data_IF_287397105472
#
_entry.id   IF_287397105472
#
_cell.length_a   1.000
_cell.length_b   1.000
_cell.length_c   1.000
_cell.angle_alpha   90.00
_cell.angle_beta   90.00
_cell.angle_gamma   90.00
#
_symmetry.space_group_name_H-M   'P 1'
#
loop_
_entity.id
_entity.type
_entity.pdbx_description
1 polymer ?
#
# COMPACT_ATOMS: atom_id res chain seq x y z
N UNK A 1 34.40 -4.66 0.12
CA UNK A 1 32.84 -3.52 -0.10
C UNK A 1 31.28 -3.85 0.12
N UNK A 2 31.36 -5.18 0.27
CA UNK A 2 29.38 -5.23 0.74
C UNK A 2 28.85 -4.55 1.94
N UNK A 3 29.54 -3.68 2.73
CA UNK A 3 28.85 -3.22 3.78
C UNK A 3 28.11 -1.96 3.72
N UNK A 4 28.03 -0.99 2.85
CA UNK A 4 27.69 0.11 2.77
C UNK A 4 26.22 0.44 1.94
N UNK A 5 25.98 -0.75 1.60
CA UNK A 5 24.52 -0.62 1.23
C UNK A 5 23.60 -1.11 1.71
N UNK A 6 23.29 -1.64 2.99
CA UNK A 6 22.43 -2.19 4.04
C UNK A 6 22.12 -1.04 4.87
N UNK A 7 22.72 0.03 4.68
CA UNK A 7 22.01 1.36 5.37
C UNK A 7 20.96 1.68 5.80
N UNK A 8 20.36 1.95 4.31
CA UNK A 8 18.90 2.59 4.02
C UNK A 8 17.68 1.90 4.75
N UNK A 9 18.06 0.24 5.04
CA UNK A 9 17.02 -0.72 5.62
C UNK A 9 17.05 -0.63 7.20
N UNK A 10 18.10 -0.18 7.86
CA UNK A 10 18.03 0.07 8.78
C UNK A 10 17.16 1.14 9.71
N UNK A 11 16.84 1.72 9.31
CA UNK A 11 16.02 3.01 9.41
C UNK A 11 14.84 2.52 9.54
N UNK A 12 14.18 2.11 8.57
CA UNK A 12 12.69 1.68 8.42
C UNK A 12 12.14 0.01 9.36
N UNK A 13 13.73 -0.78 9.58
CA UNK A 13 13.97 -1.87 10.24
C UNK A 13 13.49 -1.41 11.54
N UNK A 14 14.40 -0.19 12.20
CA UNK A 14 14.43 0.02 13.75
C UNK A 14 12.76 0.68 14.08
N UNK A 15 12.28 1.77 12.85
CA UNK A 15 11.15 2.43 12.97
C UNK A 15 9.78 1.53 13.45
N UNK A 16 9.62 0.41 12.10
CA UNK A 16 8.96 -0.80 12.15
C UNK A 16 8.93 -1.39 13.70
N UNK A 17 10.34 -1.72 14.08
CA UNK A 17 10.40 -2.43 15.30
C UNK A 17 9.88 -1.58 16.63
N UNK A 18 10.43 -0.34 16.56
CA UNK A 18 10.16 0.46 18.13
C UNK A 18 8.37 0.79 17.76
N UNK A 19 8.10 1.04 16.47
CA UNK A 19 6.53 1.50 17.02
C UNK A 19 5.46 0.18 16.97
N UNK A 20 5.97 -0.89 16.57
CA UNK A 20 5.44 -2.02 16.74
C UNK A 20 5.48 -2.71 18.46
N UNK A 21 6.98 -2.58 19.22
CA UNK A 21 6.65 -2.36 20.57
C UNK A 21 6.02 -1.02 21.21
N UNK A 22 6.15 0.10 20.74
CA UNK A 22 4.81 0.95 21.33
C UNK A 22 3.34 0.31 21.31
N UNK A 23 2.84 0.14 20.28
CA UNK A 23 1.58 -0.50 19.92
C UNK A 23 1.51 -1.51 20.84
N UNK A 24 2.32 -2.84 20.51
CA UNK A 24 1.87 -3.68 21.58
C UNK A 24 1.86 -3.33 23.06
N UNK A 25 2.60 -2.47 23.32
CA UNK A 25 2.32 -1.86 24.90
C UNK A 25 1.28 -1.48 24.74
N UNK A 26 1.00 -0.42 24.08
CA UNK A 26 -0.18 0.16 24.03
C UNK A 26 -1.61 -0.68 23.96
N UNK A 27 -1.63 -1.77 23.64
CA UNK A 27 -2.54 -2.86 22.99
C UNK A 27 -2.96 -3.89 24.49
N UNK A 28 -1.56 -4.16 25.16
CA UNK A 28 -2.25 -5.32 26.18
C UNK A 28 -1.66 -4.68 27.46
N UNK A 29 -1.34 -3.10 27.29
CA UNK A 29 -1.58 -2.27 28.86
C UNK A 29 -2.71 -2.41 29.24
N UNK A 30 -2.66 -2.74 30.42
CA UNK A 30 -4.14 -3.35 31.47
C UNK A 30 -5.09 -2.40 31.39
N UNK A 31 -5.38 -0.94 31.44
CA UNK A 31 -5.84 0.27 31.53
C UNK A 31 -7.18 0.51 30.88
N UNK A 32 -8.34 0.25 31.76
CA UNK A 32 -9.77 0.65 31.32
C UNK A 32 -9.20 2.19 30.69
N UNK A 33 -10.54 2.58 29.47
CA UNK A 33 -10.27 4.16 29.25
C UNK A 33 -11.68 4.13 28.49
N UNK A 34 -12.26 5.69 29.12
CA UNK A 34 -13.13 6.06 28.01
C UNK A 34 -13.17 6.83 26.82
N UNK A 35 -12.00 6.91 26.23
CA UNK A 35 -11.19 8.01 25.38
C UNK A 35 -11.99 7.59 24.13
N UNK A 36 -12.88 6.90 23.78
CA UNK A 36 -13.86 6.53 22.22
C UNK A 36 -15.00 6.97 22.09
N UNK A 37 -15.97 6.92 23.80
CA UNK A 37 -17.23 6.71 23.88
C UNK A 37 -17.80 7.84 23.06
N UNK A 38 -17.14 9.28 23.13
CA UNK A 38 -18.34 10.37 23.04
C UNK A 38 -17.73 10.50 21.34
N UNK A 39 -17.53 9.53 20.33
CA UNK A 39 -17.05 9.76 19.00
C UNK A 39 -18.77 8.90 18.51
N UNK A 40 -18.63 9.23 17.29
CA UNK A 40 -19.81 8.29 16.29
C UNK A 40 -19.49 7.19 16.37
N UNK A 41 -19.81 5.63 16.19
CA UNK A 41 -19.34 4.47 15.76
C UNK A 41 -19.42 4.54 14.44
N UNK A 42 -18.64 3.57 13.84
CA UNK A 42 -18.95 3.38 12.42
C UNK A 42 -20.22 2.47 12.30
N UNK A 43 -20.40 1.17 13.19
CA UNK A 43 -21.48 1.02 12.74
C UNK A 43 -21.94 0.05 14.29
N UNK A 44 -22.99 -0.73 14.33
CA UNK A 44 -23.20 -1.71 15.56
C UNK A 44 -21.96 -2.51 15.58
N UNK A 45 -20.73 -2.75 16.95
CA UNK A 45 -20.06 -3.00 16.80
C UNK A 45 -19.53 -4.60 16.50
N UNK A 46 -21.08 -5.45 16.52
CA UNK A 46 -21.14 -6.36 16.15
C UNK A 46 -20.52 -7.18 14.93
N UNK A 47 -20.17 -6.18 13.76
CA UNK A 47 -21.24 -6.54 12.05
C UNK A 47 -19.82 -6.34 11.30
N UNK A 48 -18.08 -5.58 12.12
CA UNK A 48 -17.78 -5.00 11.55
C UNK A 48 -16.51 -6.06 11.12
N UNK A 49 -16.07 -6.84 11.91
CA UNK A 49 -14.80 -7.65 11.68
C UNK A 49 -15.08 -9.21 12.83
N UNK A 50 -14.29 -9.94 12.43
CA UNK A 50 -14.52 -11.08 13.44
C UNK A 50 -13.86 -10.93 14.87
N UNK A 51 -12.56 -10.13 15.02
CA UNK A 51 -11.79 -10.28 15.90
C UNK A 51 -12.67 -9.17 17.16
N UNK A 52 -12.52 -10.02 18.38
CA UNK A 52 -13.03 -9.66 19.75
C UNK A 52 -12.67 -8.38 20.26
N UNK A 53 -14.03 -7.45 19.94
CA UNK A 53 -13.82 -5.36 20.50
C UNK A 53 -13.63 -5.33 21.72
N UNK A 54 -12.68 -4.74 21.85
CA UNK A 54 -12.18 -4.64 23.65
C UNK A 54 -12.53 -3.18 23.87
N UNK A 55 -13.97 -2.72 23.85
CA UNK A 55 -14.47 -1.73 24.16
C UNK A 55 -14.38 -0.91 24.85
N UNK A 56 -13.67 -1.16 26.35
CA UNK A 56 -12.96 -0.26 27.41
C UNK A 56 -11.87 -0.12 27.09
N UNK A 57 -11.07 -0.85 26.19
CA UNK A 57 -9.45 -0.14 25.71
C UNK A 57 -9.14 0.62 24.61
N UNK A 58 -8.05 1.50 24.83
CA UNK A 58 -7.43 2.41 23.71
C UNK A 58 -7.22 1.94 23.01
N UNK A 59 -6.89 0.12 22.71
CA UNK A 59 -6.71 -0.44 21.19
C UNK A 59 -8.35 -1.32 21.32
N UNK A 60 -9.21 -0.72 20.63
CA UNK A 60 -10.32 -2.10 20.70
C UNK A 60 -10.14 -3.39 19.98
N UNK A 61 -9.33 -3.43 18.42
CA UNK A 61 -8.97 -4.55 17.90
C UNK A 61 -7.30 -4.68 17.82
N UNK A 62 -6.94 -5.22 18.99
CA UNK A 62 -5.47 -5.80 19.33
C UNK A 62 -4.45 -5.75 17.45
N UNK A 63 -4.81 -7.15 16.93
CA UNK A 63 -4.57 -7.97 15.72
C UNK A 63 -4.04 -6.95 14.73
N UNK A 64 -5.61 -6.63 14.01
CA UNK A 64 -6.15 -5.66 13.25
C UNK A 64 -5.26 -4.30 12.87
N UNK A 65 -4.82 -4.04 14.32
CA UNK A 65 -4.05 -2.71 14.73
C UNK A 65 -2.35 -3.10 14.38
N UNK A 66 -2.28 -4.01 15.12
CA UNK A 66 -0.72 -4.40 15.02
C UNK A 66 0.11 -4.64 13.27
N UNK A 67 -1.41 -5.80 12.75
CA UNK A 67 -0.66 -5.86 11.30
C UNK A 67 -0.38 -5.23 10.71
N UNK A 68 -1.00 -3.52 11.01
CA UNK A 68 -0.61 -2.74 10.00
C UNK A 68 0.75 -2.21 10.03
N UNK A 69 2.11 -2.48 10.85
CA UNK A 69 3.20 -2.55 10.91
C UNK A 69 3.63 -2.78 9.61
N UNK A 70 4.03 -3.31 8.84
CA UNK A 70 4.18 -3.70 7.78
C UNK A 70 3.98 -2.60 6.94
N UNK A 71 2.79 -1.63 6.40
CA UNK A 71 2.57 -0.43 5.35
C UNK A 71 3.63 0.30 5.84
N UNK A 72 3.71 0.68 7.24
CA UNK A 72 4.65 1.91 7.87
C UNK A 72 6.43 1.14 7.15
N UNK A 73 6.72 -0.06 7.21
CA UNK A 73 7.85 -0.77 6.76
C UNK A 73 8.34 -0.62 5.51
N UNK A 74 7.57 -1.08 4.50
CA UNK A 74 7.04 -1.35 3.37
C UNK A 74 7.24 -0.05 2.77
N UNK A 75 6.32 0.88 3.30
CA UNK A 75 6.77 2.49 3.28
C UNK A 75 7.57 3.42 2.98
N UNK A 76 8.43 2.97 3.87
CA UNK A 76 9.41 4.11 4.72
C UNK A 76 10.71 3.13 3.68
N UNK A 77 11.12 1.80 3.15
CA UNK A 77 12.04 1.05 2.36
C UNK A 77 11.64 2.07 1.29
N UNK A 78 10.45 2.14 0.56
CA UNK A 78 10.38 2.56 -0.55
C UNK A 78 10.58 4.36 -0.71
N UNK A 79 9.86 4.94 0.50
CA UNK A 79 10.62 5.87 0.47
C UNK A 79 11.98 6.26 0.89
N UNK A 80 12.88 6.17 1.25
CA UNK A 80 14.29 5.69 1.41
C UNK A 80 14.56 5.27 0.19
N UNK A 81 14.47 4.11 -0.86
CA UNK A 81 15.23 3.65 -1.73
C UNK A 81 14.74 4.70 -2.82
N UNK A 82 13.53 5.66 -3.19
CA UNK A 82 13.51 6.77 -3.74
C UNK A 82 13.87 8.02 -3.72
N UNK A 83 14.40 8.57 -2.32
CA UNK A 83 14.92 9.40 -2.21
C UNK A 83 16.75 9.27 -2.59
N UNK A 84 16.84 8.30 -2.34
CA UNK A 84 18.33 7.41 -2.81
C UNK A 84 18.33 7.67 -4.39
N UNK A 85 17.73 7.01 -5.50
CA UNK A 85 17.63 7.38 -6.61
C UNK A 85 17.07 8.81 -6.92
N UNK A 86 16.48 9.31 -6.49
CA UNK A 86 16.15 11.14 -6.75
C UNK A 86 17.25 11.96 -6.71
N UNK A 87 17.95 11.68 -5.74
CA UNK A 87 19.57 12.48 -5.33
C UNK A 87 20.08 11.84 -6.90
N UNK A 88 20.33 10.84 -6.93
CA UNK A 88 21.37 10.18 -8.53
C UNK A 88 20.40 10.12 -9.85
N UNK A 89 19.55 10.89 -9.48
CA UNK A 89 18.61 10.67 -11.11
C UNK A 89 19.38 11.00 -11.90
N UNK A 90 20.10 11.70 -12.61
CA UNK A 90 21.04 12.37 -13.61
C UNK A 90 22.10 11.42 -13.72
N UNK A 91 22.69 10.33 -12.93
CA UNK A 91 23.61 9.19 -13.46
C UNK A 91 22.51 8.05 -13.65
N UNK A 92 21.70 7.55 -12.77
CA UNK A 92 20.80 6.57 -12.68
C UNK A 92 19.94 6.71 -14.37
N UNK A 93 18.59 7.74 -14.61
CA UNK A 93 18.50 7.89 -15.68
C UNK A 93 19.08 7.26 -17.12
N UNK A 94 19.89 7.65 -16.41
CA UNK A 94 21.04 7.69 -17.83
C UNK A 94 21.47 6.17 -18.09
N UNK A 95 21.65 5.17 -17.12
CA UNK A 95 22.02 3.59 -17.02
C UNK A 95 19.97 2.65 -17.01
N UNK A 96 19.32 3.19 -16.63
CA UNK A 96 18.21 2.47 -16.23
C UNK A 96 17.13 3.13 -16.87
N UNK A 97 16.15 2.92 -17.44
CA UNK A 97 14.89 2.80 -18.75
C UNK A 97 13.86 3.16 -18.12
N UNK A 98 13.08 3.85 -16.67
CA UNK A 98 12.11 3.69 -16.25
C UNK A 98 11.33 4.40 -15.60
N UNK A 99 9.93 4.45 -15.94
CA UNK A 99 9.17 5.80 -15.65
C UNK A 99 9.24 6.15 -14.20
N UNK A 100 9.36 5.27 -13.33
CA UNK A 100 9.61 5.33 -11.68
C UNK A 100 10.86 5.89 -11.53
N UNK A 101 11.65 5.69 -11.92
CA UNK A 101 13.41 6.30 -11.78
C UNK A 101 13.35 7.89 -12.33
N UNK A 102 12.77 8.03 -13.68
CA UNK A 102 12.78 9.08 -14.22
C UNK A 102 11.66 10.08 -13.41
N UNK A 103 10.55 9.59 -13.20
CA UNK A 103 9.72 10.53 -12.03
C UNK A 103 9.67 10.21 -10.74
N UNK A 104 10.62 10.38 -9.96
CA UNK A 104 10.65 9.67 -8.43
C UNK A 104 9.32 10.17 -8.03
N UNK A 105 8.43 11.13 -8.20
CA UNK A 105 7.26 11.30 -7.59
C UNK A 105 6.22 10.16 -7.11
N UNK A 106 6.30 9.12 -7.88
CA UNK A 106 5.49 8.07 -8.26
C UNK A 106 6.27 7.36 -7.08
N UNK A 107 6.91 6.45 -6.97
CA UNK A 107 7.79 6.11 -5.67
C UNK A 107 7.33 7.20 -4.25
N UNK A 108 7.79 8.38 -4.42
CA UNK A 108 7.16 9.05 -3.09
C UNK A 108 5.58 8.76 -3.05
N UNK A 109 5.03 9.07 -3.65
CA UNK A 109 3.48 9.07 -3.48
C UNK A 109 3.36 7.52 -3.29
N UNK A 110 3.44 6.44 -3.76
CA UNK A 110 3.48 5.15 -2.79
C UNK A 110 3.93 4.75 -1.66
N UNK A 111 4.67 5.24 -1.39
CA UNK A 111 5.38 5.30 0.14
C UNK A 111 4.92 5.73 0.86
N UNK A 112 4.60 7.57 0.74
CA UNK A 112 3.29 8.04 1.64
C UNK A 112 2.14 7.35 1.31
N UNK A 113 1.70 6.60 0.40
CA UNK A 113 -0.03 6.24 0.58
C UNK A 113 0.07 5.15 1.83
N UNK A 114 1.26 3.73 1.50
CA UNK A 114 1.32 3.01 2.65
C UNK A 114 1.85 3.19 4.25
N UNK A 115 2.55 4.63 4.47
CA UNK A 115 2.58 5.44 5.48
C UNK A 115 0.78 6.21 5.78
N UNK A 116 0.27 6.37 5.00
CA UNK A 116 -1.05 6.60 5.26
C UNK A 116 -1.69 5.63 5.74
N UNK A 117 -2.04 4.29 5.09
CA UNK A 117 -2.58 3.67 5.21
C UNK A 117 -2.44 3.11 6.60
N UNK A 118 -1.04 2.86 7.10
CA UNK A 118 -0.58 2.32 8.41
C UNK A 118 -1.29 3.49 9.64
N UNK A 119 -1.22 4.89 9.48
CA UNK A 119 -1.52 5.30 10.45
C UNK A 119 -2.95 5.39 10.52
N UNK A 120 -3.42 5.64 9.59
CA UNK A 120 -5.15 5.46 9.56
C UNK A 120 -6.37 4.16 9.67
N UNK A 121 -5.60 3.26 9.52
CA UNK A 121 -5.73 1.48 9.47
C UNK A 121 -5.60 1.52 11.16
N UNK A 122 -4.04 2.00 11.69
CA UNK A 122 -3.88 1.52 12.23
C UNK A 122 -4.83 2.77 13.58
N UNK A 123 -5.30 3.66 13.63
CA UNK A 123 -6.28 4.42 14.40
C UNK A 123 -7.82 4.18 14.08
N UNK A 124 -8.06 3.79 13.00
CA UNK A 124 -9.20 2.56 12.83
C UNK A 124 -9.73 1.59 13.67
N UNK A 125 -8.93 0.86 13.95
CA UNK A 125 -8.76 -0.36 14.52
C UNK A 125 -8.50 -0.02 15.88
N UNK A 126 -7.80 0.91 16.40
CA UNK A 126 -8.00 1.55 17.48
C UNK A 126 -8.67 1.72 18.01
N UNK A 127 -9.70 2.67 17.58
CA UNK A 127 -10.39 3.54 17.88
C UNK A 127 -12.00 3.21 17.75
N UNK A 128 -12.44 2.34 16.31
CA UNK A 128 -13.51 2.12 15.69
C UNK A 128 -14.50 2.75 15.58
N UNK A 129 -13.98 4.30 15.45
CA UNK A 129 -15.02 5.83 14.74
C UNK A 129 -15.46 5.77 13.54
N UNK A 130 -16.09 6.00 13.01
CA UNK A 130 -16.50 6.93 11.71
C UNK A 130 -15.78 7.78 10.99
N UNK A 131 -14.96 8.35 11.33
CA UNK A 131 -14.14 9.64 10.69
C UNK A 131 -12.86 8.59 10.89
N UNK A 132 -12.15 8.01 11.51
CA UNK A 132 -11.02 6.83 11.24
C UNK A 132 -11.51 6.34 10.41
N UNK A 133 -12.34 5.71 10.00
CA UNK A 133 -13.32 4.48 9.05
C UNK A 133 -12.86 5.04 7.91
N UNK A 134 -13.20 6.79 7.25
CA UNK A 134 -13.77 7.37 6.31
C UNK A 134 -12.20 7.40 6.12
N UNK A 135 -10.91 7.58 6.85
CA UNK A 135 -9.68 7.40 6.75
C UNK A 135 -8.78 6.46 5.97
N UNK A 136 -9.27 5.65 7.14
CA UNK A 136 -8.62 3.84 6.30
C UNK A 136 -8.93 3.95 5.18
N UNK A 137 -10.50 3.78 4.75
CA UNK A 137 -10.49 3.64 3.37
C UNK A 137 -10.33 5.00 2.26
N UNK A 138 -10.25 5.69 2.94
CA UNK A 138 -9.12 6.60 1.98
C UNK A 138 -7.98 6.35 1.39
N UNK A 139 -7.21 5.49 2.47
CA UNK A 139 -5.63 5.14 2.03
C UNK A 139 -5.60 3.85 1.36
N UNK A 140 -6.56 2.86 1.60
CA UNK A 140 -7.27 1.28 0.27
C UNK A 140 -7.40 1.65 -0.66
N UNK A 141 -8.24 2.91 -0.96
CA UNK A 141 -8.56 3.46 -2.33
C UNK A 141 -7.25 4.06 -2.80
N UNK A 142 -7.09 4.72 -2.50
CA UNK A 142 -5.27 5.12 -2.88
C UNK A 142 -4.52 4.35 -2.92
N UNK A 143 -4.44 3.15 -2.58
CA UNK A 143 -3.17 1.82 -2.55
C UNK A 143 -3.79 1.70 -4.33
N UNK A 144 -5.01 1.38 -4.75
CA UNK A 144 -5.68 0.27 -5.27
C UNK A 144 -5.53 1.74 -6.39
N UNK A 145 -5.92 2.56 -6.19
CA UNK A 145 -6.03 4.01 -7.88
C UNK A 145 -4.39 3.56 -8.58
N UNK A 146 -3.37 3.89 -7.12
CA UNK A 146 -2.15 3.89 -7.92
C UNK A 146 -1.60 2.96 -8.88
N UNK A 147 -1.49 1.99 -9.13
CA UNK A 147 -1.48 1.26 -10.76
C UNK A 147 -2.22 1.14 -11.20
N UNK A 148 -3.41 2.00 -11.20
CA UNK A 148 -4.14 2.37 -12.52
C UNK A 148 -3.70 3.90 -12.85
N UNK A 149 -3.24 4.72 -12.28
CA UNK A 149 -2.67 6.10 -12.65
C UNK A 149 -1.62 5.84 -13.35
N UNK A 150 -0.75 4.48 -12.38
CA UNK A 150 0.93 4.62 -13.49
C UNK A 150 0.90 4.30 -14.62
N UNK A 151 -0.30 3.16 -14.42
CA UNK A 151 -0.36 2.06 -15.99
C UNK A 151 -1.04 2.72 -16.76
N UNK A 152 -1.80 3.99 -16.69
CA UNK A 152 -2.94 4.98 -17.61
C UNK A 152 -1.38 5.66 -18.16
N UNK A 153 -0.76 6.39 -17.34
CA UNK A 153 0.36 7.23 -17.58
C UNK A 153 1.48 6.37 -18.63
N UNK A 154 1.60 5.27 -18.22
CA UNK A 154 2.63 4.24 -19.02
C UNK A 154 1.66 3.90 -20.48
N UNK A 155 0.54 3.61 -20.58
CA UNK A 155 0.23 3.06 -22.07
C UNK A 155 0.04 5.04 -22.58
N UNK A 156 -0.25 5.57 -21.91
CA UNK A 156 -0.51 7.12 -22.45
C UNK A 156 0.56 7.65 -23.56
N UNK A 157 1.95 7.40 -22.60
CA UNK A 157 3.39 7.95 -23.19
C UNK A 157 3.35 6.76 -24.33
N UNK A 158 3.36 5.65 -24.35
CA UNK A 158 3.75 4.59 -25.52
C UNK A 158 2.82 5.12 -26.26
N UNK A 159 1.83 5.22 -26.70
CA UNK A 159 0.35 5.49 -27.52
C UNK A 159 0.92 6.94 -28.28
N UNK A 160 1.32 8.16 -27.32
CA UNK A 160 1.44 9.43 -27.99
C UNK A 160 2.57 9.32 -28.73
N UNK A 161 3.66 8.61 -27.60
CA UNK A 161 5.02 8.98 -27.92
C UNK A 161 5.70 7.83 -28.51
N UNK A 162 5.18 6.50 -28.58
CA UNK A 162 6.16 5.80 -28.97
C UNK A 162 7.64 4.90 -27.84
N UNK A 163 6.98 5.86 -26.80
CA UNK A 163 8.02 5.84 -25.76
C UNK A 163 7.63 5.92 -24.55
N UNK A 164 7.77 4.84 -23.43
CA UNK A 164 7.54 4.36 -22.27
C UNK A 164 7.19 5.54 -20.85
N UNK A 165 8.71 6.07 -21.03
CA UNK A 165 9.07 6.78 -20.16
C UNK A 165 9.73 7.94 -20.10
N UNK A 166 9.60 8.76 -21.51
CA UNK A 166 10.14 10.06 -21.68
C UNK A 166 8.86 11.27 -21.78
N UNK A 167 8.93 11.84 -21.22
CA UNK A 167 7.44 12.55 -20.49
C UNK A 167 7.40 13.23 -20.35
N UNK A 168 6.59 14.74 -21.20
CA UNK A 168 6.98 15.89 -20.69
C UNK A 168 6.56 16.10 -19.04
N UNK A 169 7.11 17.38 -18.80
CA UNK A 169 7.51 17.75 -17.07
C UNK A 169 6.06 17.45 -16.64
N UNK A 170 5.11 18.43 -17.26
CA UNK A 170 3.77 17.90 -16.74
C UNK A 170 2.42 17.01 -16.34
N UNK A 171 3.11 15.63 -17.21
CA UNK A 171 1.92 14.58 -17.60
C UNK A 171 2.38 13.99 -16.12
N UNK A 172 2.95 13.76 -15.32
CA UNK A 172 3.46 13.06 -13.83
C UNK A 172 2.21 13.87 -12.91
N UNK A 173 2.30 15.23 -13.02
CA UNK A 173 1.77 15.67 -12.29
C UNK A 173 0.07 15.77 -12.74
N UNK A 174 -0.16 15.74 -14.07
CA UNK A 174 -1.60 15.56 -14.52
C UNK A 174 -2.19 13.99 -13.96
N UNK A 175 -1.97 12.92 -14.62
CA UNK A 175 -2.28 11.90 -14.04
C UNK A 175 -2.19 11.34 -12.02
N UNK A 176 -1.63 12.00 -11.58
CA UNK A 176 -1.38 12.48 -10.15
C UNK A 176 -2.88 13.36 -9.24
N UNK A 177 -2.99 14.24 -9.96
CA UNK A 177 -3.80 15.55 -9.83
C UNK A 177 -5.30 14.25 -10.36
N UNK A 178 -5.69 13.44 -11.20
CA UNK A 178 -6.86 12.50 -11.51
C UNK A 178 -6.55 11.31 -10.16
N UNK A 179 -5.51 10.94 -9.93
CA UNK A 179 -5.58 10.31 -8.99
C UNK A 179 -5.44 10.66 -7.58
N UNK A 180 -5.17 11.76 -7.14
CA UNK A 180 -6.01 12.68 -6.03
C UNK A 180 -7.41 12.92 -5.85
N UNK A 181 -7.58 13.72 -7.48
CA UNK A 181 -9.64 13.75 -7.42
C UNK A 181 -9.96 12.64 -6.99
N UNK A 182 -10.01 11.66 -7.68
CA UNK A 182 -10.75 10.51 -7.64
C UNK A 182 -10.49 9.63 -6.34
N UNK A 183 -9.17 9.72 -5.53
CA UNK A 183 -8.64 9.55 -3.98
C UNK A 183 -10.15 10.06 -3.00
N UNK A 184 -9.80 11.53 -3.67
CA UNK A 184 -11.09 12.58 -2.50
C UNK A 184 -12.10 12.01 -3.08
N UNK A 185 -12.85 12.09 -3.61
CA UNK A 185 -13.89 11.70 -4.38
C UNK A 185 -14.66 10.41 -3.55
N UNK A 186 -13.88 8.95 -4.02
CA UNK A 186 -14.03 7.78 -3.15
C UNK A 186 -14.59 8.10 -1.60
N UNK A 187 -13.23 8.90 -0.80
CA UNK A 187 -13.41 8.96 0.23
C UNK A 187 -14.54 10.11 0.85
N UNK A 188 -14.73 11.17 -0.02
CA UNK A 188 -16.39 11.67 0.75
C UNK A 188 -17.22 11.03 0.22
N UNK A 189 -17.42 10.17 -0.55
CA UNK A 189 -18.84 9.19 -1.05
C UNK A 189 -18.45 7.58 -0.22
N UNK A 190 -17.75 7.24 0.57
CA UNK A 190 -17.42 6.33 1.18
C UNK A 190 -18.61 5.71 1.36
N UNK A 191 -19.85 6.66 1.85
CA UNK A 191 -20.79 5.83 2.75
C UNK A 191 -21.83 5.42 1.91
N UNK A 192 -21.66 5.88 0.89
CA UNK A 192 -22.68 5.81 -0.29
C UNK A 192 -22.56 4.51 -1.23
N UNK A 193 -21.42 3.57 -1.21
CA UNK A 193 -20.31 2.81 -1.89
C UNK A 193 -19.70 1.78 -0.91
N UNK A 194 -20.26 0.56 -1.32
CA UNK A 194 -20.22 -0.66 -1.03
C UNK A 194 -18.88 -1.27 -1.33
N UNK A 195 -18.10 -1.30 -0.64
CA UNK A 195 -15.87 -1.57 -0.03
C UNK A 195 -16.15 -2.96 -1.13
N UNK A 196 -17.13 -3.97 -0.78
CA UNK A 196 -17.15 -5.51 -1.64
C UNK A 196 -17.15 -4.81 -2.87
N UNK A 197 -17.59 -4.26 -3.57
CA UNK A 197 -17.87 -4.20 -4.78
C UNK A 197 -16.75 -3.07 -5.19
N UNK A 198 -16.40 -2.02 -4.61
CA UNK A 198 -15.83 -0.71 -5.45
C UNK A 198 -14.67 -1.20 -5.20
N UNK A 199 -13.56 -2.15 -3.96
CA UNK A 199 -12.37 -2.59 -3.97
C UNK A 199 -12.23 -3.19 -4.88
N UNK A 200 -12.72 -4.56 -5.19
CA UNK A 200 -12.36 -6.23 -6.03
C UNK A 200 -12.55 -5.13 -7.39
N UNK A 201 -13.32 -4.24 -7.93
CA UNK A 201 -13.62 -3.76 -9.22
C UNK A 201 -12.44 -2.75 -9.63
N UNK A 202 -11.44 -2.23 -8.65
CA UNK A 202 -10.34 -1.44 -8.72
C UNK A 202 -9.17 -2.07 -8.67
N UNK A 203 -9.36 -3.36 -8.26
CA UNK A 203 -8.44 -4.04 -8.51
C UNK A 203 -8.54 -4.51 -9.91
N UNK A 204 -9.27 -4.87 -10.20
CA UNK A 204 -9.73 -5.98 -11.32
C UNK A 204 -9.01 -4.78 -12.53
N UNK A 205 -9.67 -3.75 -12.50
CA UNK A 205 -9.05 -2.53 -13.65
C UNK A 205 -7.66 -2.51 -13.56
N UNK A 206 -7.50 -2.40 -12.25
CA UNK A 206 -5.90 -2.25 -11.88
C UNK A 206 -5.28 -3.79 -13.04
N UNK A 207 -5.60 -4.48 -12.61
CA UNK A 207 -4.94 -5.90 -13.18
C UNK A 207 -4.79 -5.77 -15.03
N UNK A 208 -6.14 -5.59 -15.43
CA UNK A 208 -6.65 -5.13 -16.91
C UNK A 208 -5.18 -4.50 -17.31
N UNK A 209 -5.06 -2.77 -16.79
CA UNK A 209 -4.12 -1.74 -17.21
C UNK A 209 -3.12 -2.38 -17.22
N UNK A 210 -2.65 -3.08 -16.15
CA UNK A 210 -1.14 -3.40 -15.96
C UNK A 210 -0.94 -4.63 -17.17
N UNK A 211 -1.65 -5.42 -17.43
CA UNK A 211 -1.54 -6.37 -18.33
C UNK A 211 -1.83 -5.76 -20.12
N UNK A 212 -2.82 -4.57 -20.08
CA UNK A 212 -2.86 -4.08 -21.16
C UNK A 212 -1.20 -3.38 -21.28
N UNK A 213 -0.74 -2.72 -20.41
CA UNK A 213 0.53 -2.06 -20.42
C UNK A 213 1.39 -2.87 -20.61
N UNK A 214 1.60 -4.05 -20.52
CA UNK A 214 2.78 -5.07 -20.41
C UNK A 214 2.51 -5.62 -22.29
N UNK A 215 1.40 -5.50 -23.02
CA UNK A 215 1.12 -6.51 -23.90
C UNK A 215 1.50 -4.80 -25.08
N UNK A 216 1.39 -3.99 -24.73
CA UNK A 216 1.52 -2.45 -25.11
C UNK A 216 2.96 -2.30 -25.29
N UNK A 217 3.55 -1.65 -24.39
CA UNK A 217 4.90 -1.22 -24.38
C UNK A 217 6.03 -2.54 -24.11
N UNK A 218 6.81 -2.26 -24.79
CA UNK A 218 7.92 -3.16 -25.16
C UNK A 218 9.35 -3.14 -24.04
N UNK A 219 8.63 -2.85 -22.32
CA UNK A 219 9.03 -3.22 -22.09
C UNK A 219 10.00 -4.22 -20.79
N UNK A 220 11.29 -4.46 -20.43
CA UNK A 220 11.44 -5.77 -19.90
C UNK A 220 11.10 -5.53 -18.42
N UNK A 221 10.16 -5.98 -18.10
CA UNK A 221 9.95 -6.36 -16.64
C UNK A 221 9.83 -7.97 -16.02
N UNK A 222 10.15 -7.62 -14.36
CA UNK A 222 10.54 -8.82 -13.87
C UNK A 222 9.24 -9.76 -13.70
N UNK A 223 8.02 -10.50 -14.37
CA UNK A 223 7.08 -10.85 -14.06
C UNK A 223 6.85 -11.89 -13.09
N UNK A 224 8.00 -12.08 -11.70
CA UNK A 224 8.16 -12.61 -10.73
C UNK A 224 7.24 -12.04 -9.60
N UNK A 225 7.85 -10.49 -10.02
CA UNK A 225 7.43 -9.79 -8.43
C UNK A 225 5.68 -8.97 -8.69
N UNK A 226 5.37 -9.46 -10.14
CA UNK A 226 3.66 -9.02 -10.71
C UNK A 226 3.01 -10.34 -10.26
N UNK A 227 3.34 -11.70 -10.56
CA UNK A 227 3.38 -12.72 -10.18
C UNK A 227 3.20 -12.47 -8.51
N UNK A 228 3.74 -12.58 -7.57
CA UNK A 228 4.02 -12.52 -6.26
C UNK A 228 2.92 -11.30 -5.69
N UNK A 229 2.72 -10.11 -6.25
CA UNK A 229 1.70 -9.02 -6.24
C UNK A 229 0.50 -9.36 -6.47
N UNK A 230 0.18 -9.89 -7.53
CA UNK A 230 -1.49 -10.53 -7.46
C UNK A 230 -1.71 -11.71 -6.97
N UNK A 231 -0.86 -12.59 -6.95
CA UNK A 231 -1.10 -13.53 -5.57
C UNK A 231 -1.60 -13.25 -4.41
N UNK A 232 -0.69 -12.34 -3.81
CA UNK A 232 -0.70 -11.82 -2.21
C UNK A 232 -2.21 -10.67 -2.18
N UNK A 233 -2.76 -9.96 -3.32
CA UNK A 233 -3.71 -9.49 -3.21
C UNK A 233 -4.81 -10.16 -3.26
N UNK A 234 -5.49 -11.56 -3.71
CA UNK A 234 -6.17 -12.47 -4.49
C UNK A 234 -5.89 -13.35 -2.68
N UNK A 235 -4.60 -13.56 -1.96
CA UNK A 235 -5.17 -14.59 -1.23
C UNK A 235 -5.62 -13.48 -0.06
N UNK A 236 -4.71 -12.16 0.29
CA UNK A 236 -5.40 -11.28 0.86
C UNK A 236 -6.96 -11.39 0.40
N UNK A 237 -7.65 -10.73 -0.45
CA UNK A 237 -9.03 -10.62 -0.75
C UNK A 237 -9.99 -11.45 -0.25
N UNK A 238 -9.54 -13.00 -0.41
CA UNK A 238 -9.94 -13.73 0.00
C UNK A 238 -10.23 -14.03 1.62
N UNK A 239 -8.72 -13.87 2.73
CA UNK A 239 -9.10 -13.51 3.40
C UNK A 239 -10.23 -12.48 4.52
N UNK A 240 -10.33 -11.34 3.73
CA UNK A 240 -10.95 -9.85 3.57
C UNK A 240 -12.45 -10.76 3.59
N UNK A 241 -12.65 -11.71 2.12
CA UNK A 241 -14.47 -12.00 2.34
C UNK A 241 -14.94 -12.64 3.61
N UNK A 242 -13.79 -13.89 4.19
CA UNK A 242 -14.05 -14.41 5.00
C UNK A 242 -14.22 -14.20 6.38
N UNK A 243 -13.74 -12.99 6.42
CA UNK A 243 -13.61 -12.11 7.43
C UNK A 243 -15.72 -11.00 7.22
N UNK A 244 -15.79 -11.00 6.24
CA UNK A 244 -16.84 -10.08 5.86
C UNK A 244 -17.90 -10.91 6.13
N UNK A 245 -18.12 -12.18 6.12
CA UNK A 245 -19.18 -13.12 5.62
C UNK A 245 -18.91 -13.91 6.89
N UNK A 246 -18.31 -14.03 8.16
CA UNK A 246 -17.65 -14.01 9.51
C UNK A 246 -17.40 -16.01 9.15
N UNK A 247 -17.19 -16.11 8.05
CA UNK A 247 -16.50 -17.72 7.73
C UNK A 247 -15.34 -17.85 8.61
N UNK A 248 -15.38 -19.39 9.43
CA UNK A 248 -13.92 -19.06 9.79
C UNK A 248 -13.99 -18.35 11.15
N UNK A 249 -14.72 -17.62 11.88
CA UNK A 249 -14.74 -16.52 12.70
C UNK A 249 -14.39 -17.00 14.00
N UNK A 250 -13.38 -16.65 15.09
CA UNK A 250 -13.04 -17.18 16.45
C UNK A 250 -12.51 -15.60 16.44
N UNK A 251 -13.34 -15.03 17.61
CA UNK A 251 -13.25 -13.72 17.65
C UNK A 251 -11.99 -13.57 19.35
N UNK A 252 -11.90 -14.45 19.75
CA UNK A 252 -10.62 -14.81 20.56
C UNK A 252 -9.38 -15.29 20.06
N UNK A 253 -9.24 -16.34 18.50
CA UNK A 253 -8.51 -16.11 18.58
C UNK A 253 -7.48 -15.63 17.98
N UNK A 254 -6.05 -16.01 17.79
CA UNK A 254 -4.99 -15.25 17.16
C UNK A 254 -4.91 -15.27 15.72
N UNK A 255 -5.47 -15.73 15.13
CA UNK A 255 -5.92 -16.34 13.65
C UNK A 255 -7.33 -15.51 13.61
N UNK A 256 -6.78 -14.00 13.03
CA UNK A 256 -7.80 -13.19 12.24
C UNK A 256 -7.52 -12.71 10.74
N UNK A 257 -8.83 -13.45 10.14
CA UNK A 257 -8.59 -12.71 8.80
C UNK A 257 -8.54 -11.47 8.17
N UNK A 258 -8.87 -10.59 8.79
CA UNK A 258 -9.10 -9.50 8.35
C UNK A 258 -7.33 -8.99 9.18
N UNK A 259 -6.91 -9.72 9.89
CA UNK A 259 -5.40 -9.23 10.60
C UNK A 259 -4.54 -9.84 9.14
N UNK A 260 -4.97 -10.70 8.72
CA UNK A 260 -4.12 -11.54 7.23
C UNK A 260 -4.20 -10.96 6.30
N UNK A 261 -5.28 -10.24 5.93
CA UNK A 261 -5.70 -9.37 4.77
C UNK A 261 -4.81 -8.00 4.24
N UNK A 262 -4.38 -7.31 5.78
CA UNK A 262 -3.26 -6.07 6.23
C UNK A 262 -1.61 -6.56 5.47
N UNK A 263 -1.28 -8.40 6.24
CA UNK A 263 -0.12 -8.22 5.57
C UNK A 263 -0.30 -8.91 4.49
N UNK A 264 -0.65 -9.31 3.71
CA UNK A 264 -0.67 -9.93 2.55
C UNK A 264 -1.55 -8.43 1.29
N UNK A 265 -1.85 -7.35 1.82
CA UNK A 265 -1.85 -6.29 1.02
C UNK A 265 -0.88 -5.30 1.08
N UNK A 266 0.00 -5.24 2.28
CA UNK A 266 1.27 -4.64 2.61
C UNK A 266 2.16 -5.38 1.44
N UNK A 267 2.64 -6.65 1.83
CA UNK A 267 3.52 -7.45 1.10
C UNK A 267 2.99 -7.23 -0.45
N UNK A 268 1.69 -7.71 -1.02
CA UNK A 268 1.54 -7.41 -2.34
C UNK A 268 1.83 -5.90 -3.01
N UNK A 269 1.78 -5.03 -2.17
CA UNK A 269 1.85 -3.66 -2.56
C UNK A 269 3.56 -3.03 -2.50
N UNK A 270 4.31 -3.48 -1.82
CA UNK A 270 5.68 -3.61 -1.85
C UNK A 270 6.56 -4.57 -3.32
N UNK A 271 5.36 -6.00 -3.62
CA UNK A 271 5.40 -6.24 -4.34
C UNK A 271 6.11 -5.95 -5.98
N UNK A 272 4.44 -5.13 -6.20
CA UNK A 272 4.09 -4.32 -7.04
C UNK A 272 5.39 -3.38 -7.37
N UNK A 273 5.70 -2.58 -6.32
CA UNK A 273 6.49 -1.55 -6.08
C UNK A 273 7.76 -2.22 -6.95
N UNK A 274 8.32 -3.36 -6.39
CA UNK A 274 9.32 -4.10 -7.08
C UNK A 274 9.22 -4.73 -8.50
N UNK A 275 8.16 -4.72 -9.02
CA UNK A 275 7.52 -5.22 -10.56
C UNK A 275 7.71 -3.66 -11.08
N UNK A 276 7.11 -2.88 -11.08
CA UNK A 276 7.38 -1.27 -11.26
C UNK A 276 8.77 -0.86 -11.57
N UNK A 277 9.94 -0.80 -9.89
CA UNK A 277 10.92 -0.63 -10.20
C UNK A 277 11.85 -1.86 -11.03
N UNK A 278 11.20 -3.13 -11.67
CA UNK A 278 12.29 -4.12 -12.20
C UNK A 278 12.36 -3.40 -13.87
N UNK A 279 11.26 -2.57 -14.56
CA UNK A 279 11.01 -2.24 -15.43
C UNK A 279 12.00 -1.60 -16.30
N UNK A 280 13.08 -2.54 -17.07
CA UNK A 280 14.30 -2.49 -17.91
C UNK A 280 15.82 -2.38 -17.56
N UNK A 281 15.47 -2.88 -16.55
CA UNK A 281 17.00 -3.46 -15.43
C UNK A 281 16.85 -4.55 -15.74
N UNK A 282 17.27 -5.11 -16.92
CA UNK A 282 17.58 -6.48 -17.27
C UNK A 282 19.15 -7.27 -17.21
N UNK A 283 19.53 -5.86 -17.78
CA UNK A 283 21.65 -5.99 -18.03
C UNK A 283 22.53 -5.57 -16.99
N UNK A 284 22.04 -4.92 -16.05
CA UNK A 284 22.61 -4.01 -14.93
C UNK A 284 23.08 -4.13 -13.41
N UNK A 285 22.11 -5.25 -12.94
CA UNK A 285 22.26 -5.79 -12.07
C UNK A 285 23.19 -6.34 -11.13
N UNK A 286 24.22 -7.18 -11.72
CA UNK A 286 25.02 -7.59 -11.23
C UNK A 286 26.12 -7.00 -11.62
N UNK A 287 26.33 -6.09 -12.60
CA UNK A 287 27.62 -4.41 -13.12
C UNK A 287 27.64 -3.88 -12.26
N UNK A 288 26.68 -3.65 -11.20
CA UNK A 288 26.38 -1.85 -10.79
C UNK A 288 26.34 -2.50 -9.34
N UNK A 289 26.23 -3.68 -8.58
CA UNK A 289 26.24 -4.02 -7.16
C UNK A 289 24.98 -3.19 -6.38
N UNK A 290 23.80 -3.07 -6.98
CA UNK A 290 23.16 -2.08 -6.64
C UNK A 290 22.10 -3.16 -6.01
N UNK A 291 22.10 -3.76 -5.06
CA UNK A 291 21.55 -4.78 -3.99
C UNK A 291 20.30 -3.51 -3.68
N UNK A 292 18.96 -4.24 -3.59
CA UNK A 292 17.47 -3.34 -2.81
C UNK A 292 18.66 -2.10 -1.90
#
# INVERSE_FOLDING_TARGET
MVSKHKHFLRLPFYLALLVLAALAALTYYPADTAMWHNYAASFNFSDIFCEFTRLNHLVREPLNTLTNVPYLFFGTVILSVTARDAYRKNRISKLYNNLLIRHPVYGYVLGIVLVFIFICSTFFHASLIALAQQLDMAGVNALVLFPIAYSAHRIYNYYRFRQTYLTRRGLPALFLGIFSVATIVLTLFKWQLNAMVVVPLLVALSGMLIFVAEMMCPNVTNKRWLAIAFGAILIGMFFYVLDDHKIACHEHSIFQPHAIWHLFAAAGAFALYLYLRSENMRHKFMEYRLHL
#
